data_IF_906637769163
#
_entry.id   IF_906637769163
#
_cell.length_a   1.000
_cell.length_b   1.000
_cell.length_c   1.000
_cell.angle_alpha   90.00
_cell.angle_beta   90.00
_cell.angle_gamma   90.00
#
_symmetry.space_group_name_H-M   'P 1'
#
loop_
_entity.id
_entity.type
_entity.pdbx_description
1 polymer ?
#
# COMPACT_ATOMS: atom_id res chain seq x y z
N UNK A 1 -9.63 2.05 15.63
CA UNK A 1 -8.68 0.99 15.62
C UNK A 1 -8.93 -0.24 14.58
N UNK A 2 -10.37 -0.81 14.01
CA UNK A 2 -10.43 -1.72 12.91
C UNK A 2 -10.23 -0.70 11.46
N UNK A 3 -10.28 0.90 11.56
CA UNK A 3 -10.74 1.72 10.48
C UNK A 3 -9.00 1.63 10.02
N UNK A 4 -7.61 1.46 10.53
CA UNK A 4 -6.29 1.21 9.84
C UNK A 4 -6.46 -0.31 9.12
N UNK A 5 -6.96 -1.35 9.78
CA UNK A 5 -6.67 -2.59 9.35
C UNK A 5 -7.30 -2.51 8.01
N UNK A 6 -8.41 -1.70 7.63
CA UNK A 6 -9.94 -2.00 6.50
C UNK A 6 -9.02 -0.87 5.44
N UNK A 7 -8.02 -0.11 5.75
CA UNK A 7 -7.48 0.74 5.18
C UNK A 7 -6.38 -0.08 4.13
N UNK A 8 -5.81 -0.85 5.62
CA UNK A 8 -4.91 -1.50 4.30
C UNK A 8 -5.13 -2.50 3.78
N UNK A 9 -6.28 -3.39 4.07
CA UNK A 9 -6.98 -4.16 3.48
C UNK A 9 -7.62 -3.81 2.50
N UNK A 10 -8.12 -2.68 2.07
CA UNK A 10 -8.68 -1.97 0.38
C UNK A 10 -7.15 -1.59 -0.29
N UNK A 11 -5.84 -1.05 0.41
CA UNK A 11 -4.97 -0.78 -0.36
C UNK A 11 -3.87 -2.05 -1.00
N UNK A 12 -4.31 -2.94 -0.30
CA UNK A 12 -3.80 -4.47 -1.04
C UNK A 12 -5.02 -5.00 -1.57
N UNK A 13 -6.08 -4.54 -1.84
CA UNK A 13 -7.48 -4.92 -2.70
C UNK A 13 -7.32 -4.64 -4.30
N UNK A 14 -7.07 -2.96 -3.50
CA UNK A 14 -6.41 -2.08 -4.95
C UNK A 14 -5.32 -2.73 -6.11
N UNK A 15 -4.18 -2.98 -4.93
CA UNK A 15 -3.17 -3.38 -6.08
C UNK A 15 -3.38 -4.84 -6.93
N UNK A 16 -4.02 -5.99 -5.58
CA UNK A 16 -3.81 -7.27 -6.52
C UNK A 16 -5.15 -6.88 -7.38
N UNK A 17 -6.02 -6.49 -7.62
CA UNK A 17 -6.87 -6.12 -8.68
C UNK A 17 -6.10 -5.13 -9.90
N UNK A 18 -5.45 -4.38 -9.39
CA UNK A 18 -4.35 -3.85 -10.74
C UNK A 18 -3.34 -4.51 -11.31
N UNK A 19 -2.50 -5.69 -10.48
CA UNK A 19 -1.99 -6.61 -10.65
C UNK A 19 -3.25 -7.61 -11.47
N UNK A 20 -3.16 -8.66 -12.24
CA UNK A 20 -4.07 -9.58 -12.58
C UNK A 20 -5.23 -9.29 -13.46
N UNK A 21 -5.51 -7.66 -13.66
CA UNK A 21 -6.03 -7.54 -14.81
C UNK A 21 -4.89 -7.05 -16.15
N UNK A 22 -5.92 -7.33 -16.92
CA UNK A 22 -5.43 -7.47 -17.91
C UNK A 22 -5.22 -5.66 -18.81
N UNK A 23 -6.32 -5.17 -18.67
CA UNK A 23 -6.16 -3.42 -18.88
C UNK A 23 -5.19 -2.60 -17.58
N UNK A 24 -4.51 -2.66 -17.33
CA UNK A 24 -3.25 -2.20 -16.42
C UNK A 24 -3.33 -0.76 -16.74
N UNK A 25 -3.20 -0.33 -18.33
CA UNK A 25 -2.13 0.39 -18.52
C UNK A 25 -3.64 2.01 -18.53
N UNK A 26 -4.99 1.68 -18.73
CA UNK A 26 -6.49 2.14 -19.11
C UNK A 26 -6.59 2.83 -17.46
N UNK A 27 -5.97 2.03 -16.59
CA UNK A 27 -6.46 2.65 -14.76
C UNK A 27 -4.91 2.75 -14.12
N UNK A 28 -3.87 2.73 -14.53
CA UNK A 28 -2.57 3.11 -13.81
C UNK A 28 -3.08 4.42 -13.02
N UNK A 29 -3.07 5.58 -13.42
CA UNK A 29 -2.97 7.05 -13.07
C UNK A 29 -4.30 7.07 -11.78
N UNK A 30 -5.13 6.39 -12.05
CA UNK A 30 -6.22 6.61 -11.04
C UNK A 30 -6.22 5.68 -9.79
N UNK A 31 -5.62 4.49 -10.31
CA UNK A 31 -4.22 3.35 -8.67
C UNK A 31 -3.76 4.16 -8.01
N UNK A 32 -2.71 4.41 -8.99
CA UNK A 32 -1.54 5.36 -8.20
C UNK A 32 -2.28 6.20 -6.97
N UNK A 33 -2.93 7.47 -7.60
CA UNK A 33 -3.90 8.07 -6.66
C UNK A 33 -4.42 7.47 -5.54
N UNK A 34 -5.27 6.44 -5.80
CA UNK A 34 -5.98 5.93 -4.66
C UNK A 34 -4.93 5.32 -3.51
N UNK A 35 -4.19 4.09 -3.94
CA UNK A 35 -3.58 3.55 -3.30
C UNK A 35 -2.43 4.62 -2.56
N UNK A 36 -1.77 6.24 -3.11
CA UNK A 36 -1.00 6.51 -2.50
C UNK A 36 -2.06 7.47 -1.44
N UNK A 37 -3.13 7.79 -1.91
CA UNK A 37 -4.21 8.23 -0.58
C UNK A 37 -4.27 7.25 0.33
N UNK A 38 -4.80 6.13 0.46
CA UNK A 38 -4.60 4.87 1.38
C UNK A 38 -3.86 4.72 2.47
N UNK A 39 -2.49 4.88 1.83
CA UNK A 39 -1.21 4.78 2.26
C UNK A 39 -1.31 5.97 3.24
N UNK A 40 -1.29 7.07 2.89
CA UNK A 40 -1.28 8.51 3.31
C UNK A 40 -2.39 8.39 4.26
N UNK A 41 -3.56 7.43 4.57
CA UNK A 41 -4.13 7.28 5.19
C UNK A 41 -4.05 6.66 6.52
N UNK A 42 -3.33 5.60 5.90
CA UNK A 42 -3.46 4.68 7.43
C UNK A 42 -2.01 5.38 7.86
N UNK A 43 -0.87 5.85 6.87
CA UNK A 43 -0.07 6.90 8.25
C UNK A 43 -0.19 7.76 8.96
N UNK A 44 -1.92 8.87 8.51
CA UNK A 44 -2.46 9.65 9.90
C UNK A 44 -2.68 8.58 10.58
N UNK A 45 -3.85 7.75 10.84
CA UNK A 45 -4.53 6.85 11.68
C UNK A 45 -3.62 5.80 12.41
N UNK A 46 -2.29 5.64 11.94
CA UNK A 46 -1.20 4.47 12.96
C UNK A 46 -0.82 5.87 13.75
N UNK A 47 -0.44 7.59 13.26
CA UNK A 47 0.49 8.08 13.94
C UNK A 47 -1.12 8.60 14.89
N UNK A 48 -2.17 8.91 14.38
CA UNK A 48 -3.02 9.29 15.64
C UNK A 48 -3.58 8.02 17.02
N UNK A 49 -3.18 6.72 16.69
CA UNK A 49 -3.65 5.85 17.50
C UNK A 49 -2.01 5.55 18.72
N UNK A 50 -0.80 6.08 18.17
CA UNK A 50 0.30 5.66 18.45
C UNK A 50 1.28 6.82 18.95
N UNK A 51 0.40 8.19 18.50
CA UNK A 51 0.99 9.52 19.18
C UNK A 51 1.74 9.83 20.30
N UNK A 52 0.61 9.14 21.30
CA UNK A 52 0.63 9.53 22.75
C UNK A 52 1.68 7.87 23.29
N UNK A 53 2.03 7.35 22.62
CA UNK A 53 2.72 6.34 23.13
C UNK A 53 4.13 6.11 22.68
N UNK A 54 4.82 6.17 21.62
CA UNK A 54 5.62 6.41 20.71
C UNK A 54 6.64 7.25 21.02
N UNK A 55 8.03 6.88 21.09
CA UNK A 55 9.39 7.95 20.90
C UNK A 55 9.08 8.86 20.04
N UNK A 56 9.31 10.15 20.19
CA UNK A 56 10.03 11.11 18.69
C UNK A 56 10.52 10.41 17.42
N UNK A 57 11.51 9.26 17.83
CA UNK A 57 12.84 8.30 16.94
C UNK A 57 11.40 7.45 16.21
N UNK A 58 10.29 6.89 17.02
CA UNK A 58 9.94 5.87 16.27
C UNK A 58 8.48 6.75 15.34
N UNK A 59 8.28 7.51 15.93
CA UNK A 59 7.03 8.61 15.03
C UNK A 59 7.95 9.16 13.70
N UNK A 60 9.05 9.34 13.88
CA UNK A 60 10.26 9.81 12.91
C UNK A 60 10.09 8.30 11.62
N UNK A 61 10.42 7.47 12.32
CA UNK A 61 10.28 6.12 11.36
C UNK A 61 9.10 5.87 11.01
N UNK A 62 8.14 6.34 11.42
CA UNK A 62 6.94 5.85 11.02
C UNK A 62 6.67 6.68 9.56
N UNK A 63 6.72 8.01 10.22
CA UNK A 63 6.65 9.28 8.54
C UNK A 63 7.38 8.74 7.65
N UNK A 64 9.00 8.45 8.20
CA UNK A 64 9.59 7.98 6.28
C UNK A 64 8.85 6.78 5.99
N UNK A 65 8.70 6.32 6.57
CA UNK A 65 7.96 4.56 5.32
C UNK A 65 6.81 5.32 5.20
N UNK A 66 5.63 5.90 5.36
CA UNK A 66 4.58 6.49 5.17
C UNK A 66 4.92 7.26 3.62
N UNK A 67 5.98 8.45 3.83
CA UNK A 67 6.83 8.97 2.98
C UNK A 67 6.88 7.95 1.55
N UNK A 68 7.86 7.12 1.88
CA UNK A 68 8.44 6.08 0.77
C UNK A 68 7.17 5.50 -0.18
N UNK A 69 6.46 4.66 1.23
CA UNK A 69 5.87 3.87 0.35
C UNK A 69 4.46 4.49 -0.55
N UNK A 70 4.25 5.40 -0.16
CA UNK A 70 2.76 6.60 -0.73
C UNK A 70 3.46 7.67 -1.82
N UNK A 71 5.13 7.68 -2.30
CA UNK A 71 5.60 8.27 -2.80
C UNK A 71 5.06 7.79 -4.64
N UNK A 72 4.13 8.79 -5.12
CA UNK A 72 4.26 8.75 -6.01
C UNK A 72 5.02 7.93 -7.77
N UNK A 73 6.48 8.14 -7.34
CA UNK A 73 7.46 7.21 -7.88
C UNK A 73 7.51 5.84 -7.54
N UNK A 74 7.80 5.78 -6.36
CA UNK A 74 7.86 4.22 -6.05
C UNK A 74 6.46 3.67 -6.16
N UNK A 75 5.08 4.37 -6.10
CA UNK A 75 3.64 3.18 -6.94
C UNK A 75 3.68 2.74 -8.62
N UNK A 76 4.51 3.85 -8.85
CA UNK A 76 4.14 4.00 -10.54
C UNK A 76 5.39 2.75 -10.81
N UNK A 77 6.38 2.50 -10.26
CA UNK A 77 7.53 1.96 -10.33
C UNK A 77 7.00 0.19 -9.75
N UNK A 78 6.59 0.11 -8.49
CA UNK A 78 5.84 -1.13 -8.62
C UNK A 78 4.73 -1.66 -9.17
N UNK A 79 3.78 -0.63 -9.73
CA UNK A 79 2.66 -0.99 -10.64
C UNK A 79 3.43 -1.01 -12.37
N UNK A 80 5.00 -0.85 -12.58
CA UNK A 80 5.16 -1.35 -13.53
C UNK A 80 5.05 -2.62 -14.33
N UNK A 81 4.90 -2.75 -15.42
CA UNK A 81 4.92 -3.63 -16.38
C UNK A 81 6.16 -4.37 -16.80
N UNK A 82 7.38 -3.62 -16.44
CA UNK A 82 8.58 -4.31 -17.06
C UNK A 82 9.28 -4.72 -15.91
N UNK A 83 10.32 -5.50 -16.16
CA UNK A 83 11.11 -6.09 -15.40
C UNK A 83 11.98 -5.10 -14.62
N UNK A 84 12.35 -5.21 -13.64
CA UNK A 84 12.25 -6.81 -12.40
C UNK A 84 11.07 -6.57 -11.88
N UNK A 85 10.20 -5.26 -11.65
CA UNK A 85 8.88 -4.93 -10.78
C UNK A 85 7.69 -5.71 -11.25
N UNK A 86 7.64 -6.05 -12.72
CA UNK A 86 6.46 -7.03 -12.86
C UNK A 86 6.34 -8.38 -12.17
N UNK A 87 7.26 -8.85 -12.10
CA UNK A 87 7.63 -9.98 -11.31
C UNK A 87 7.52 -10.11 -9.96
N UNK A 88 7.60 -8.76 -9.28
CA UNK A 88 8.24 -8.46 -7.77
C UNK A 88 6.46 -8.44 -7.29
N UNK A 89 6.06 -7.52 -8.38
CA UNK A 89 4.53 -6.98 -7.87
C UNK A 89 3.54 -8.03 -7.98
N UNK A 90 3.59 -8.99 -8.86
CA UNK A 90 2.96 -10.21 -9.26
C UNK A 90 3.17 -11.14 -8.02
N UNK A 91 4.31 -11.63 -7.50
CA UNK A 91 4.68 -12.25 -5.79
C UNK A 91 4.27 -11.60 -4.78
N UNK A 92 4.11 -9.82 -4.74
CA UNK A 92 4.18 -9.46 -3.53
C UNK A 92 2.46 -9.54 -3.57
N UNK A 93 1.14 -9.61 -4.91
CA UNK A 93 0.52 -9.58 -5.18
C UNK A 93 -0.43 -11.41 -4.34
N UNK A 94 0.64 -11.91 -4.92
CA UNK A 94 -0.09 -13.41 -4.66
C UNK A 94 0.16 -13.48 -2.92
N UNK A 95 1.46 -12.92 -2.24
CA UNK A 95 1.05 -12.90 -0.90
C UNK A 95 0.63 -12.36 -0.16
N UNK A 96 -0.34 -11.04 -0.47
CA UNK A 96 -0.88 -10.18 -0.04
C UNK A 96 -2.26 -10.83 -0.03
N UNK A 97 -2.59 -11.81 -1.25
CA UNK A 97 -3.91 -12.35 -1.11
C UNK A 97 -4.17 -13.55 -0.18
N UNK A 98 -3.10 -14.02 -0.17
CA UNK A 98 -2.67 -15.64 0.80
C UNK A 98 -3.09 -14.68 2.29
N UNK A 99 -2.37 -13.49 2.50
CA UNK A 99 -2.82 -12.94 3.89
C UNK A 99 -3.89 -12.46 4.28
N UNK A 100 -4.79 -11.66 3.46
CA UNK A 100 -6.55 -11.90 3.01
C UNK A 100 -7.44 -12.92 3.14
N UNK A 101 -7.17 -13.77 2.32
CA UNK A 101 -7.70 -15.08 2.94
C UNK A 101 -7.12 -16.00 3.92
N UNK A 102 -6.35 -15.89 4.79
CA UNK A 102 -6.01 -16.38 5.86
C UNK A 102 -6.52 -15.45 7.06
N UNK A 103 -6.79 -14.35 7.03
CA UNK A 103 -7.28 -13.44 7.37
C UNK A 103 -6.46 -12.62 8.17
N UNK A 104 -5.39 -12.36 8.29
CA UNK A 104 -4.07 -11.73 8.65
C UNK A 104 -3.77 -10.04 8.65
N UNK A 105 -5.07 -9.69 8.41
CA UNK A 105 -5.35 -8.17 8.48
C UNK A 105 -5.66 -7.95 9.79
#
# INVERSE_FOLDING_TARGET
MWEGRDLLRSAASRFIKYTNNSLREQKASETIQELQKLLQEVGRLSEEVLGGHLTPKNIKAMHLLVEFFSSTEFITELLSTHPPYQALSSLLATDLQDLMDRGQF
#
